data_IF_829332587138
#
_entry.id   IF_829332587138
#
_cell.length_a   1.000
_cell.length_b   1.000
_cell.length_c   1.000
_cell.angle_alpha   90.00
_cell.angle_beta   90.00
_cell.angle_gamma   90.00
#
_symmetry.space_group_name_H-M   'P 1'
#
loop_
_entity.id
_entity.type
_entity.pdbx_description
1 polymer ?
#
# COMPACT_ATOMS: atom_id res chain seq x y z
N UNK A 1 -13.33 -2.80 -1.18
CA UNK A 1 -12.56 -2.33 -2.36
C UNK A 1 -12.20 -3.70 -3.84
N UNK A 2 -12.01 -3.45 -4.61
CA UNK A 2 -12.47 -4.65 -5.39
C UNK A 2 -10.95 -4.11 -6.34
N UNK A 3 -9.93 -4.81 -6.13
CA UNK A 3 -8.36 -5.39 -6.65
C UNK A 3 -8.82 -6.67 -7.67
N UNK A 4 -9.75 -5.94 -8.98
CA UNK A 4 -9.70 -7.13 -10.07
C UNK A 4 -8.26 -7.37 -10.37
N UNK A 5 -7.68 -7.96 -11.18
CA UNK A 5 -6.69 -8.75 -12.09
C UNK A 5 -6.43 -7.34 -12.94
N UNK A 6 -7.71 -7.14 -13.49
CA UNK A 6 -8.30 -6.64 -14.81
C UNK A 6 -7.72 -4.99 -14.48
N UNK A 7 -7.35 -4.80 -13.32
CA UNK A 7 -7.01 -2.68 -12.68
C UNK A 7 -5.89 -2.84 -12.21
N UNK A 8 -4.91 -4.05 -12.44
CA UNK A 8 -3.30 -4.32 -12.24
C UNK A 8 -3.13 -4.32 -13.99
N UNK A 9 -3.62 -4.69 -14.67
CA UNK A 9 -2.96 -4.90 -15.88
C UNK A 9 -3.55 -3.28 -16.93
N UNK A 10 -4.77 -2.59 -16.53
CA UNK A 10 -4.45 -1.36 -17.07
C UNK A 10 -3.72 -0.54 -16.31
N UNK A 11 -3.50 -0.59 -14.88
CA UNK A 11 -2.21 0.63 -14.24
C UNK A 11 -0.72 0.20 -15.33
N UNK A 12 -0.32 -1.12 -15.50
CA UNK A 12 0.19 -1.81 -16.33
C UNK A 12 0.53 -0.60 -18.02
N UNK A 13 -0.75 -0.94 -18.14
CA UNK A 13 -1.12 -0.20 -19.79
C UNK A 13 -0.37 1.29 -19.69
N UNK A 14 -1.26 2.26 -18.72
CA UNK A 14 -0.71 2.95 -18.78
C UNK A 14 0.45 3.46 -18.26
N UNK A 15 1.55 2.69 -17.55
CA UNK A 15 2.94 3.23 -16.89
C UNK A 15 3.69 2.91 -18.34
N UNK A 16 3.03 1.63 -19.36
CA UNK A 16 4.17 1.78 -20.53
C UNK A 16 3.75 2.03 -21.83
N UNK A 17 2.50 2.99 -21.35
CA UNK A 17 2.25 3.71 -22.81
C UNK A 17 2.29 4.99 -23.10
N UNK A 18 1.91 5.68 -24.31
CA UNK A 18 2.27 6.98 -24.76
C UNK A 18 1.59 7.74 -23.57
N UNK A 19 0.70 7.43 -23.05
CA UNK A 19 -0.22 8.11 -22.09
C UNK A 19 -0.05 8.56 -21.10
N UNK A 20 1.59 7.84 -20.43
CA UNK A 20 2.07 8.22 -19.34
C UNK A 20 2.67 9.24 -19.26
N UNK A 21 3.20 10.11 -20.09
CA UNK A 21 3.53 11.93 -19.83
C UNK A 21 2.58 12.60 -19.64
N UNK A 22 1.52 12.21 -19.67
CA UNK A 22 0.23 13.29 -19.86
C UNK A 22 -0.57 13.01 -18.61
N UNK A 23 -0.18 12.14 -18.32
CA UNK A 23 -0.74 11.60 -16.64
C UNK A 23 0.28 11.90 -15.48
N UNK A 24 1.22 11.95 -15.86
CA UNK A 24 2.36 12.48 -14.48
C UNK A 24 1.79 13.45 -14.02
N UNK A 25 1.76 14.68 -14.63
CA UNK A 25 1.21 15.65 -13.81
C UNK A 25 0.22 15.82 -13.17
N UNK A 26 -0.86 15.13 -13.34
CA UNK A 26 -2.02 14.57 -12.91
C UNK A 26 -2.05 13.43 -11.73
N UNK A 27 -0.71 12.85 -11.66
CA UNK A 27 -0.80 11.69 -10.71
C UNK A 27 -0.73 12.35 -9.30
N UNK A 28 -0.32 13.16 -8.45
CA UNK A 28 -0.41 13.65 -7.55
C UNK A 28 -1.75 14.39 -7.11
N UNK A 29 -1.93 13.92 -5.70
CA UNK A 29 -3.26 14.01 -5.29
C UNK A 29 -3.87 13.16 -4.38
N UNK A 30 -4.99 13.37 -3.39
CA UNK A 30 -5.43 12.68 -2.58
C UNK A 30 -6.67 11.63 -2.98
N UNK A 31 -7.41 12.63 -3.97
CA UNK A 31 -8.70 12.15 -4.51
C UNK A 31 -8.38 11.83 -5.86
N UNK A 32 -9.43 10.99 -6.18
CA UNK A 32 -10.72 10.35 -5.39
C UNK A 32 -10.46 9.62 -4.07
N UNK A 33 -10.83 9.55 -2.82
CA UNK A 33 -10.08 8.87 -2.12
C UNK A 33 -10.81 7.07 -1.92
N UNK A 34 -11.98 7.39 -2.48
CA UNK A 34 -13.25 6.15 -2.31
C UNK A 34 -12.97 5.10 -4.20
N UNK A 35 -12.75 4.34 -4.16
CA UNK A 35 -13.02 3.57 -5.77
C UNK A 35 -14.41 3.73 -5.83
N UNK A 36 -15.12 4.35 -7.23
CA UNK A 36 -16.31 4.02 -8.02
C UNK A 36 -16.02 3.56 -8.87
N UNK A 37 -16.82 2.28 -9.68
CA UNK A 37 -16.76 1.84 -10.70
C UNK A 37 -17.04 2.88 -11.98
N UNK A 38 -17.73 4.17 -11.89
CA UNK A 38 -17.45 4.98 -13.32
C UNK A 38 -16.34 5.64 -13.29
N UNK A 39 -15.36 5.75 -12.40
CA UNK A 39 -13.86 6.68 -12.26
C UNK A 39 -13.77 5.99 -14.26
N UNK A 40 -12.68 7.28 -14.25
CA UNK A 40 -12.10 7.31 -15.85
C UNK A 40 -11.11 8.29 -15.97
N UNK A 41 -10.31 7.86 -16.32
CA UNK A 41 -9.37 9.02 -16.98
C UNK A 41 -8.31 9.38 -15.90
N UNK A 42 -7.47 10.10 -15.71
CA UNK A 42 -6.67 10.47 -14.52
C UNK A 42 -6.92 10.38 -13.12
N UNK A 43 -8.58 10.27 -12.71
CA UNK A 43 -8.96 10.11 -11.55
C UNK A 43 -9.19 8.59 -10.85
N UNK A 44 -9.48 8.05 -12.29
CA UNK A 44 -8.78 6.21 -12.35
C UNK A 44 -7.81 5.93 -11.90
N UNK A 45 -6.73 6.40 -12.72
CA UNK A 45 -5.42 5.86 -12.28
C UNK A 45 -4.79 6.36 -11.26
N UNK A 46 -5.47 7.70 -10.92
CA UNK A 46 -4.66 8.16 -9.64
C UNK A 46 -5.14 7.39 -8.29
N UNK A 47 -6.17 6.83 -8.38
CA UNK A 47 -7.02 5.88 -7.46
C UNK A 47 -6.54 4.98 -7.53
N UNK A 48 -5.73 4.11 -8.49
CA UNK A 48 -5.69 2.65 -8.90
C UNK A 48 -3.82 2.94 -8.24
N UNK A 49 -2.93 3.88 -8.49
CA UNK A 49 -1.90 4.58 -8.24
C UNK A 49 -1.62 4.31 -6.51
N UNK A 50 -2.79 5.31 -5.60
CA UNK A 50 -2.39 6.14 -4.74
C UNK A 50 -3.17 4.07 -3.84
N UNK A 51 -3.75 3.29 -4.43
CA UNK A 51 -4.42 2.53 -3.44
C UNK A 51 -3.02 1.15 -3.47
N UNK A 52 -2.32 1.39 -4.66
CA UNK A 52 -1.09 0.48 -4.51
C UNK A 52 -0.16 0.75 -4.01
N UNK A 53 0.34 1.76 -3.56
CA UNK A 53 1.95 2.16 -3.13
C UNK A 53 1.71 3.10 -2.24
N UNK A 54 0.18 3.62 -1.48
CA UNK A 54 0.30 4.79 -0.21
C UNK A 54 -0.45 4.00 0.62
N UNK A 55 -1.94 3.15 0.59
CA UNK A 55 -2.87 2.60 1.66
C UNK A 55 -2.69 2.10 2.65
N UNK A 56 -2.95 3.30 3.91
CA UNK A 56 -2.55 2.73 5.14
C UNK A 56 -4.04 2.80 5.89
N UNK A 57 -4.42 3.35 6.02
CA UNK A 57 -6.06 3.68 7.29
C UNK A 57 -7.17 3.99 5.85
N UNK A 58 -8.26 3.17 6.06
CA UNK A 58 -9.38 3.39 5.55
C UNK A 58 -10.63 3.67 6.33
N UNK A 59 -11.63 3.88 6.52
CA UNK A 59 -12.46 4.20 6.22
C UNK A 59 -13.63 2.48 6.22
N UNK A 60 -15.14 2.89 7.09
CA UNK A 60 -15.54 1.42 6.35
C UNK A 60 -16.10 0.81 5.10
N UNK A 61 -16.18 1.83 4.52
CA UNK A 61 -17.01 1.75 3.46
C UNK A 61 -15.29 1.51 2.20
N UNK A 62 -14.39 1.42 2.85
CA UNK A 62 -13.02 1.70 2.05
C UNK A 62 -12.44 2.93 1.59
N UNK A 63 -12.76 4.27 1.97
CA UNK A 63 -12.54 4.96 1.75
C UNK A 63 -10.85 5.39 2.14
N UNK A 64 -10.03 5.85 1.46
CA UNK A 64 -8.65 5.33 1.93
C UNK A 64 -8.57 7.28 2.83
N UNK A 65 -7.65 6.84 3.74
CA UNK A 65 -7.10 8.49 4.17
C UNK A 65 -5.71 8.15 4.00
N UNK A 66 -4.80 9.74 3.72
CA UNK A 66 -3.68 9.77 3.34
C UNK A 66 -3.18 10.80 4.69
N UNK A 67 -4.01 11.24 5.50
CA UNK A 67 -3.39 12.11 6.54
C UNK A 67 -2.71 11.28 8.06
N UNK A 68 -3.32 10.21 7.97
CA UNK A 68 -2.76 9.34 9.26
C UNK A 68 -1.71 8.67 8.75
N UNK A 69 -0.13 9.04 9.25
CA UNK A 69 0.85 7.88 8.83
C UNK A 69 1.11 7.27 10.28
N UNK A 70 0.64 7.13 11.03
CA UNK A 70 1.44 7.26 12.58
C UNK A 70 0.79 5.36 12.80
N UNK A 71 1.75 4.08 13.16
CA UNK A 71 1.31 2.74 13.55
C UNK A 71 -0.65 2.21 13.79
N UNK A 72 0.23 1.26 14.07
CA UNK A 72 -1.55 0.34 15.00
C UNK A 72 -1.78 1.04 16.20
N UNK A 73 -0.94 1.63 17.06
CA UNK A 73 -0.95 1.77 18.76
C UNK A 73 -1.63 3.26 18.38
N UNK A 74 -1.70 3.92 17.74
CA UNK A 74 -2.12 5.33 17.09
C UNK A 74 -3.88 5.55 16.16
N UNK A 75 -4.45 4.44 16.20
CA UNK A 75 -5.30 4.20 15.32
C UNK A 75 -6.89 4.77 15.53
N UNK A 76 -6.74 5.73 14.45
CA UNK A 76 -7.65 6.87 14.54
C UNK A 76 -9.07 6.20 14.59
N UNK A 77 -9.83 6.91 15.46
CA UNK A 77 -10.89 6.32 15.06
C UNK A 77 -12.04 6.18 14.36
N UNK A 78 -12.71 5.29 13.88
CA UNK A 78 -13.64 4.77 12.38
C UNK A 78 -12.40 4.77 11.36
N UNK A 79 -11.15 4.44 11.77
CA UNK A 79 -10.76 4.43 10.62
C UNK A 79 -10.01 2.41 11.07
N UNK A 80 -9.34 2.01 10.03
CA UNK A 80 -8.99 0.91 10.08
C UNK A 80 -7.97 0.09 9.18
N UNK A 81 -6.60 -0.19 9.58
CA UNK A 81 -5.75 -0.26 8.42
C UNK A 81 -6.38 -1.53 7.20
N UNK A 82 -6.01 -1.11 5.93
CA UNK A 82 -6.41 -1.76 4.42
C UNK A 82 -6.71 -3.05 4.66
N UNK A 83 -5.67 -3.74 5.53
CA UNK A 83 -5.51 -5.35 5.50
C UNK A 83 -6.92 -5.91 6.45
N UNK A 84 -7.45 -5.02 7.35
CA UNK A 84 -8.41 -5.24 8.28
C UNK A 84 -9.77 -5.18 7.78
N UNK A 85 -9.81 -4.79 6.61
CA UNK A 85 -10.73 -4.14 6.28
C UNK A 85 -12.07 -5.66 6.12
N UNK A 86 -13.01 -5.79 6.59
CA UNK A 86 -13.55 -7.23 6.59
C UNK A 86 -14.21 -7.98 4.95
N UNK A 87 -14.65 -6.37 4.36
CA UNK A 87 -15.27 -6.94 2.79
C UNK A 87 -14.08 -6.79 2.05
N UNK A 88 -12.79 -7.16 1.93
CA UNK A 88 -11.36 -7.13 1.42
C UNK A 88 -11.55 -8.22 0.85
N UNK A 89 -11.69 -8.85 -0.45
CA UNK A 89 -11.90 -9.63 -1.25
C UNK A 89 -10.46 -10.28 -1.72
N UNK A 90 -8.81 -9.64 -1.42
CA UNK A 90 -7.92 -10.53 -0.86
C UNK A 90 -8.01 -10.92 0.39
N UNK A 91 -8.64 -10.85 1.17
CA UNK A 91 -8.11 -11.89 2.38
C UNK A 91 -7.83 -13.36 2.39
N UNK A 92 -8.17 -14.03 1.03
CA UNK A 92 -8.02 -15.20 1.32
C UNK A 92 -6.75 -15.50 -0.06
N UNK A 93 -6.02 -14.52 -0.27
CA UNK A 93 -4.80 -14.37 -0.95
C UNK A 93 -4.03 -13.72 0.12
N UNK A 94 -2.51 -14.30 -0.33
CA UNK A 94 -1.10 -14.09 0.68
C UNK A 94 -0.96 -12.89 -0.47
N UNK A 95 -0.48 -11.61 0.90
CA UNK A 95 0.09 -10.54 -0.11
C UNK A 95 0.96 -9.96 0.65
N UNK A 96 2.28 -9.18 -0.21
CA UNK A 96 3.50 -8.89 0.38
C UNK A 96 3.22 -6.89 0.09
N UNK A 97 3.41 -6.51 1.05
CA UNK A 97 3.33 -4.94 0.98
C UNK A 97 4.25 -4.11 1.54
N UNK A 98 4.74 -2.89 1.43
CA UNK A 98 5.24 -2.19 1.69
C UNK A 98 4.97 -0.74 2.23
N UNK A 99 5.81 0.26 2.07
CA UNK A 99 5.56 2.01 2.50
C UNK A 99 5.21 2.21 3.70
N UNK A 100 4.38 1.34 4.13
CA UNK A 100 4.26 1.38 5.66
C UNK A 100 5.01 1.36 6.86
N UNK A 101 5.86 2.01 6.86
CA UNK A 101 7.56 1.71 7.88
C UNK A 101 7.13 1.63 9.31
N UNK A 102 6.39 2.31 10.09
CA UNK A 102 5.75 2.08 11.28
C UNK A 102 5.25 0.97 11.61
N UNK A 103 4.78 -0.03 11.16
CA UNK A 103 4.45 -1.53 11.33
C UNK A 103 4.98 -1.86 11.65
N UNK A 104 6.57 -1.73 11.07
CA UNK A 104 7.73 -2.97 11.54
C UNK A 104 7.50 -3.86 10.51
N UNK A 105 7.89 -5.04 11.06
CA UNK A 105 7.42 -6.13 10.03
C UNK A 105 6.20 -7.21 10.69
N UNK A 106 5.14 -7.30 9.36
CA UNK A 106 4.15 -8.13 9.55
C UNK A 106 4.82 -9.26 8.80
N UNK A 107 4.48 -10.61 9.67
CA UNK A 107 4.56 -11.63 9.08
C UNK A 107 3.43 -12.90 9.75
N UNK A 108 2.38 -12.67 8.86
CA UNK A 108 0.99 -13.22 9.02
C UNK A 108 1.06 -14.21 8.03
N UNK A 109 -0.05 -15.45 8.03
CA UNK A 109 -0.43 -16.65 7.05
C UNK A 109 -0.71 -15.63 5.86
N UNK A 110 -1.55 -15.07 5.99
CA UNK A 110 -1.79 -13.56 4.68
C UNK A 110 -1.41 -12.54 4.16
N UNK A 111 -0.29 -12.62 5.28
CA UNK A 111 0.16 -10.63 4.88
C UNK A 111 1.63 -10.81 5.43
N UNK A 112 2.31 -10.25 4.53
CA UNK A 112 3.85 -9.44 5.09
C UNK A 112 3.86 -8.29 4.25
N UNK A 113 4.32 -7.44 5.88
CA UNK A 113 4.35 -6.81 5.88
C UNK A 113 6.34 -6.56 5.96
N UNK A 114 7.24 -5.83 4.93
CA UNK A 114 8.27 -5.93 4.79
C UNK A 114 8.67 -4.53 4.95
N UNK A 115 8.15 -3.19 4.81
CA UNK A 115 8.98 -2.09 5.43
C UNK A 115 9.32 -1.99 6.60
N UNK A 116 10.16 -2.19 6.77
CA UNK A 116 10.87 -1.76 8.70
C UNK A 116 11.46 -0.86 8.61
N UNK A 117 11.65 0.20 7.52
CA UNK A 117 12.17 1.72 7.99
C UNK A 117 13.39 2.07 8.08
N UNK A 118 14.53 0.89 7.57
CA UNK A 118 15.46 1.30 6.97
C UNK A 118 15.90 2.60 6.55
N UNK A 119 15.65 3.66 6.13
CA UNK A 119 15.54 4.52 6.06
C UNK A 119 15.62 5.47 7.51
N UNK A 120 15.15 5.16 8.05
CA UNK A 120 14.89 5.93 9.14
C UNK A 120 15.95 5.18 10.39
N UNK A 121 16.59 4.12 10.12
CA UNK A 121 17.60 3.38 10.92
C UNK A 121 17.17 2.25 11.71
N UNK A 122 15.84 1.56 11.37
CA UNK A 122 15.09 0.28 11.35
C UNK A 122 15.96 -0.73 10.48
N UNK A 123 15.26 -1.65 9.83
CA UNK A 123 15.61 -2.69 8.90
C UNK A 123 15.49 -2.77 7.61
N UNK A 124 16.53 -3.12 6.82
CA UNK A 124 16.13 -4.07 5.42
C UNK A 124 15.65 -5.49 6.02
N UNK A 125 14.30 -5.25 5.27
CA UNK A 125 13.54 -6.37 4.99
C UNK A 125 13.28 -7.28 4.09
N UNK A 126 13.67 -8.68 4.18
CA UNK A 126 13.22 -9.67 2.90
C UNK A 126 13.14 -10.75 3.34
N UNK A 127 12.35 -11.38 2.67
CA UNK A 127 11.47 -12.95 2.99
C UNK A 127 11.87 -14.10 1.58
N UNK A 128 12.85 -14.79 1.89
CA UNK A 128 12.70 -15.96 1.43
C UNK A 128 11.48 -16.91 1.25
N UNK A 129 10.70 -17.43 0.36
CA UNK A 129 9.65 -17.95 0.15
C UNK A 129 9.58 -18.95 -0.80
N UNK A 130 9.69 -20.55 0.11
CA UNK A 130 10.04 -21.90 -0.41
C UNK A 130 9.46 -22.78 0.19
N UNK A 131 8.35 -23.58 -0.97
CA UNK A 131 7.57 -24.39 -1.01
C UNK A 131 6.36 -24.22 0.32
N UNK A 132 6.21 -23.00 0.91
CA UNK A 132 5.46 -22.72 1.55
C UNK A 132 6.26 -21.93 3.37
N UNK A 133 7.31 -22.35 2.91
CA UNK A 133 8.47 -21.81 4.03
C UNK A 133 8.17 -20.78 3.93
N UNK A 134 8.35 -19.57 5.14
CA UNK A 134 9.14 -18.42 5.19
C UNK A 134 10.26 -18.45 5.95
N UNK A 135 11.54 -17.42 5.31
CA UNK A 135 12.45 -17.19 5.86
C UNK A 135 12.79 -15.40 6.20
N UNK A 136 12.24 -15.45 6.93
CA UNK A 136 13.19 -13.71 7.37
C UNK A 136 14.54 -13.24 7.01
N UNK A 137 14.69 -12.86 6.38
CA UNK A 137 16.09 -12.10 6.54
C UNK A 137 16.17 -10.78 7.00
N UNK A 138 16.88 -10.01 7.87
CA UNK A 138 16.67 -8.56 8.13
C UNK A 138 18.43 -7.83 8.35
N UNK A 139 18.33 -6.64 7.87
CA UNK A 139 19.88 -6.07 7.83
C UNK A 139 19.60 -5.03 8.45
N UNK A 140 20.46 -4.60 9.77
CA UNK A 140 20.08 -3.47 10.48
C UNK A 140 20.50 -2.29 9.06
N UNK A 141 19.97 -1.06 9.43
CA UNK A 141 20.27 -0.11 8.87
C UNK A 141 20.80 1.59 9.63
N UNK A 142 21.90 2.41 8.88
CA UNK A 142 21.93 3.12 9.78
C UNK A 142 20.55 4.51 9.07
N UNK A 143 20.22 5.06 9.92
CA UNK A 143 19.56 6.64 9.83
C UNK A 143 19.97 7.47 8.63
N UNK A 144 19.75 7.39 7.46
CA UNK A 144 19.49 8.34 6.35
C UNK A 144 19.04 9.51 6.29
N UNK A 145 17.70 9.29 7.22
CA UNK A 145 16.45 10.20 7.13
C UNK A 145 15.84 10.55 8.90
N UNK A 146 15.65 11.64 9.39
CA UNK A 146 14.30 11.49 10.55
C UNK A 146 12.69 11.42 10.02
N UNK A 147 12.22 11.09 10.69
CA UNK A 147 10.81 10.98 10.36
C UNK A 147 10.10 12.38 10.94
N UNK A 148 9.73 13.14 9.81
CA UNK A 148 9.38 14.36 9.57
C UNK A 148 10.45 15.63 9.11
N UNK A 149 11.77 14.99 8.98
CA UNK A 149 12.41 16.66 8.08
C UNK A 149 12.15 16.34 6.89
#
# INVERSE_FOLDING_TARGET
MLFRSQKLGQGRALLQGPALAEFLPLMYGNEPALWRDDLQGPQRWRFIINALTRMRWCAPDGTQDFQVKEGLEQAPSGLQPWFELPQRRTRHTPMAFGHWSTLGLINRPDLLGLDTGCVWGGALTGVRVDGGRREVLQVACEAAQHPGA
#
